data_IF_147287615936
#
_entry.id   IF_147287615936
#
_cell.length_a   1.000
_cell.length_b   1.000
_cell.length_c   1.000
_cell.angle_alpha   90.00
_cell.angle_beta   90.00
_cell.angle_gamma   90.00
#
_symmetry.space_group_name_H-M   'P 1'
#
loop_
_entity.id
_entity.type
_entity.pdbx_description
1 polymer ?
#
# COMPACT_ATOMS: atom_id res chain seq x y z
N UNK A 1 12.22 22.20 -8.61
CA UNK A 1 12.66 22.37 -10.23
C UNK A 1 14.04 21.82 -10.29
N UNK A 2 14.69 21.18 -11.32
CA UNK A 2 15.28 20.46 -11.32
C UNK A 2 16.48 21.20 -11.89
N UNK A 3 18.01 20.55 -11.56
CA UNK A 3 19.01 21.73 -12.11
C UNK A 3 19.07 21.75 -13.69
N UNK A 4 19.94 22.75 -14.11
CA UNK A 4 20.60 22.45 -15.53
C UNK A 4 20.62 21.51 -16.09
N UNK A 5 19.92 20.60 -17.08
CA UNK A 5 20.53 19.44 -17.35
C UNK A 5 20.50 18.43 -16.67
N UNK A 6 19.26 17.98 -16.14
CA UNK A 6 18.87 17.24 -14.82
C UNK A 6 17.25 17.22 -14.89
N UNK A 7 16.84 16.41 -14.57
CA UNK A 7 15.26 16.05 -14.29
C UNK A 7 14.82 15.18 -12.93
N UNK A 8 13.82 15.47 -12.37
CA UNK A 8 13.30 14.54 -11.44
C UNK A 8 13.09 13.66 -11.82
N UNK A 9 13.17 12.53 -11.24
CA UNK A 9 12.55 11.09 -11.31
C UNK A 9 12.05 10.91 -10.00
N UNK A 10 10.78 10.71 -10.02
CA UNK A 10 9.80 10.47 -8.97
C UNK A 10 9.77 8.53 -9.16
N UNK A 11 9.74 8.02 -8.28
CA UNK A 11 9.47 5.80 -8.24
C UNK A 11 8.78 5.82 -7.06
N UNK A 12 7.70 5.23 -7.16
CA UNK A 12 6.53 5.03 -6.10
C UNK A 12 6.18 3.66 -6.21
N UNK A 13 5.61 3.20 -5.27
CA UNK A 13 5.32 1.53 -5.15
C UNK A 13 3.94 1.41 -5.28
N UNK A 14 3.48 0.75 -6.37
CA UNK A 14 2.01 0.55 -6.72
C UNK A 14 1.12 -0.50 -6.21
N UNK A 15 -0.10 0.73 -5.11
CA UNK A 15 -0.87 0.23 -3.89
C UNK A 15 -0.18 -1.26 -3.16
N UNK A 16 1.37 -0.87 -2.41
CA UNK A 16 2.08 -1.26 -1.60
C UNK A 16 1.31 -1.99 -0.55
N UNK A 17 0.71 -1.60 -0.19
CA UNK A 17 -0.16 -1.63 1.25
C UNK A 17 -1.44 -2.73 1.16
N UNK A 18 -2.00 -2.63 -0.35
CA UNK A 18 -2.99 -3.76 -0.84
C UNK A 18 -2.18 -5.04 -1.13
N UNK A 19 -1.05 -4.79 -1.53
CA UNK A 19 -0.35 -6.12 -1.97
C UNK A 19 -0.35 -6.81 -0.73
N UNK A 20 0.75 -6.10 0.21
CA UNK A 20 0.75 -6.65 1.87
C UNK A 20 -0.43 -7.55 2.43
N UNK A 21 -1.36 -6.43 2.48
CA UNK A 21 -2.91 -7.32 2.75
C UNK A 21 -3.12 -8.28 1.98
N UNK A 22 -3.48 -8.33 1.12
CA UNK A 22 -3.04 -9.60 0.27
C UNK A 22 -2.05 -10.65 0.92
N UNK A 23 -0.75 -10.61 0.38
CA UNK A 23 0.15 -11.87 1.39
C UNK A 23 0.05 -12.19 2.56
N UNK A 24 -0.54 -10.71 3.91
CA UNK A 24 -0.39 -10.68 5.28
C UNK A 24 -1.68 -11.78 5.41
N UNK A 25 -2.94 -11.17 4.57
CA UNK A 25 -4.29 -11.93 5.05
C UNK A 25 -4.86 -13.57 4.02
N UNK A 26 -3.75 -13.95 3.43
CA UNK A 26 -3.73 -14.97 2.51
C UNK A 26 -4.66 -14.95 1.56
N UNK A 27 -5.31 -14.27 0.76
CA UNK A 27 -6.35 -13.65 -0.37
C UNK A 27 -5.48 -14.31 -1.38
N UNK A 28 -6.33 -15.53 -1.81
CA UNK A 28 -5.17 -16.19 -3.32
C UNK A 28 -6.25 -15.30 -4.25
N UNK A 29 -7.21 -14.82 -4.49
CA UNK A 29 -8.09 -13.87 -5.29
C UNK A 29 -7.54 -12.93 -5.85
N UNK A 30 -6.94 -12.14 -4.30
CA UNK A 30 -5.74 -10.52 -4.63
C UNK A 30 -4.53 -11.37 -5.52
N UNK A 31 -3.78 -12.11 -4.98
CA UNK A 31 -2.09 -12.33 -5.13
C UNK A 31 -2.83 -12.52 -6.45
N UNK A 32 -3.40 -13.59 -7.08
CA UNK A 32 -3.82 -14.12 -8.49
C UNK A 32 -4.05 -12.60 -9.19
N UNK A 33 -4.76 -11.69 -8.81
CA UNK A 33 -5.25 -10.41 -9.75
C UNK A 33 -3.59 -9.28 -9.58
N UNK A 34 -3.18 -9.70 -8.83
CA UNK A 34 -1.82 -8.66 -8.71
C UNK A 34 -0.74 -9.60 -9.80
N UNK A 35 -0.51 -10.64 -9.57
CA UNK A 35 0.30 -11.73 -10.09
C UNK A 35 -0.07 -11.72 -11.98
N UNK A 36 -1.14 -11.38 -12.01
CA UNK A 36 -1.84 -11.12 -13.37
C UNK A 36 -1.84 -9.56 -14.13
N UNK A 37 -1.63 -8.66 -13.33
CA UNK A 37 -1.58 -7.17 -13.76
C UNK A 37 -3.04 -6.93 -13.49
N UNK A 38 -3.98 -7.12 -13.02
CA UNK A 38 -5.56 -6.61 -12.67
C UNK A 38 -5.75 -5.98 -11.78
N UNK A 39 -6.08 -4.65 -12.23
CA UNK A 39 -6.89 -3.19 -11.76
C UNK A 39 -7.25 -4.39 -10.72
N UNK A 40 -7.39 -4.12 -9.70
CA UNK A 40 -7.38 -4.52 -7.85
C UNK A 40 -9.06 -3.46 -7.74
N UNK A 41 -8.99 -2.44 -7.75
CA UNK A 41 -10.34 -1.57 -7.84
C UNK A 41 -11.41 -1.92 -8.56
N UNK A 42 -11.15 -2.36 -10.25
CA UNK A 42 -11.70 -2.96 -11.13
C UNK A 42 -12.54 -4.06 -10.71
N UNK A 43 -11.47 -5.11 -10.12
CA UNK A 43 -11.70 -6.16 -9.88
C UNK A 43 -12.88 -6.26 -8.69
N UNK A 44 -12.62 -5.49 -7.37
CA UNK A 44 -13.58 -5.53 -6.45
C UNK A 44 -14.93 -4.60 -6.85
N UNK A 45 -15.03 -3.93 -7.79
CA UNK A 45 -15.97 -3.06 -8.34
C UNK A 45 -16.89 -4.01 -8.88
N UNK A 46 -16.27 -5.29 -9.57
CA UNK A 46 -17.50 -6.13 -10.36
C UNK A 46 -17.90 -6.95 -9.05
N UNK A 47 -16.65 -7.63 -8.22
CA UNK A 47 -17.65 -8.48 -7.50
C UNK A 47 -18.15 -7.87 -6.25
N UNK A 48 -18.30 -6.15 -5.68
CA UNK A 48 -19.26 -5.92 -4.66
C UNK A 48 -20.32 -5.41 -5.34
N UNK A 49 -20.53 -4.55 -6.46
CA UNK A 49 -21.59 -3.96 -7.21
C UNK A 49 -22.24 -5.31 -8.43
N UNK A 50 -21.21 -6.13 -8.90
CA UNK A 50 -21.66 -7.17 -9.97
C UNK A 50 -22.00 -5.97 -11.44
N UNK A 51 -21.11 -5.48 -11.47
CA UNK A 51 -20.68 -4.75 -12.77
C UNK A 51 -19.38 -5.39 -13.44
N UNK A 52 -19.56 -5.37 -14.89
CA UNK A 52 -18.58 -6.03 -15.53
C UNK A 52 -17.35 -5.12 -15.49
N UNK A 53 -15.97 -5.46 -15.83
CA UNK A 53 -14.70 -4.80 -15.32
C UNK A 53 -14.22 -4.06 -16.42
N UNK A 54 -14.35 -4.71 -18.30
CA UNK A 54 -14.73 -3.31 -19.17
C UNK A 54 -15.35 -2.52 -19.25
N UNK A 55 -14.89 -2.00 -19.90
CA UNK A 55 -15.97 -0.76 -19.55
C UNK A 55 -16.02 0.28 -18.56
N UNK A 56 -16.08 -0.06 -17.26
CA UNK A 56 -16.70 -0.19 -16.38
C UNK A 56 -15.78 1.66 -15.77
N UNK A 57 -17.46 2.15 -15.41
CA UNK A 57 -17.46 3.90 -15.11
C UNK A 57 -16.14 4.02 -14.59
N UNK A 58 -15.45 5.24 -14.34
CA UNK A 58 -14.67 6.01 -13.93
C UNK A 58 -14.86 5.68 -11.77
N UNK A 59 -16.17 6.55 -11.93
CA UNK A 59 -17.09 6.71 -10.30
C UNK A 59 -17.24 5.46 -9.73
N UNK A 60 -17.59 4.41 -10.11
CA UNK A 60 -17.23 2.82 -10.00
C UNK A 60 -16.19 2.55 -9.29
N UNK A 61 -15.24 2.45 -10.09
CA UNK A 61 -13.76 2.13 -10.27
C UNK A 61 -13.75 3.41 -8.60
N UNK A 62 -13.39 4.37 -8.50
CA UNK A 62 -13.56 5.10 -7.49
C UNK A 62 -13.76 4.72 -5.65
N UNK A 63 -15.36 4.76 -6.32
CA UNK A 63 -15.80 3.97 -4.92
C UNK A 63 -15.28 2.58 -4.53
N UNK A 64 -14.86 1.38 -5.60
CA UNK A 64 -14.20 0.50 -5.05
C UNK A 64 -12.77 0.74 -4.29
N UNK A 65 -12.12 1.33 -5.19
CA UNK A 65 -11.11 2.18 -3.99
C UNK A 65 -10.96 2.92 -2.82
N UNK A 66 -12.45 3.30 -2.73
CA UNK A 66 -12.76 3.89 -1.24
C UNK A 66 -12.78 3.06 -0.38
N UNK A 67 -13.78 1.81 -1.14
CA UNK A 67 -14.45 0.36 -0.14
C UNK A 67 -12.90 -0.14 0.06
N UNK A 68 -11.86 -0.57 -1.13
CA UNK A 68 -10.68 -1.00 -0.59
C UNK A 68 -10.38 -0.41 0.29
N UNK A 69 -9.39 0.75 0.66
CA UNK A 69 -8.59 1.44 1.44
C UNK A 69 -9.49 1.34 2.69
N UNK A 70 -10.24 1.85 2.62
CA UNK A 70 -11.53 2.35 3.93
C UNK A 70 -11.47 0.43 4.58
N UNK A 71 -12.20 -0.31 3.92
CA UNK A 71 -12.35 -1.59 4.75
C UNK A 71 -10.76 -2.15 5.21
N UNK A 72 -9.39 -2.11 4.56
CA UNK A 72 -8.20 -3.29 4.97
C UNK A 72 -7.58 -1.55 6.14
N UNK A 73 -8.31 -0.42 6.58
CA UNK A 73 -7.49 0.37 7.47
C UNK A 73 -9.04 0.53 8.39
N UNK A 74 -9.92 -0.89 8.31
CA UNK A 74 -10.90 -0.95 9.27
C UNK A 74 -12.12 0.28 9.41
N UNK A 75 -12.76 1.10 8.24
CA UNK A 75 -13.44 2.13 8.72
C UNK A 75 -14.96 1.13 9.16
N UNK A 76 -15.93 2.02 9.53
CA UNK A 76 -16.83 1.54 10.30
C UNK A 76 -17.75 2.23 8.93
N UNK A 77 -19.52 1.27 9.16
CA UNK A 77 -20.44 1.62 8.17
C UNK A 77 -20.59 2.82 8.14
N UNK A 78 -20.47 3.67 9.25
CA UNK A 78 -20.77 5.19 9.15
C UNK A 78 -20.02 6.22 8.53
N UNK A 79 -18.56 5.50 8.62
CA UNK A 79 -17.29 6.18 8.04
C UNK A 79 -17.38 5.93 6.41
N UNK A 80 -17.81 4.88 6.37
CA UNK A 80 -18.03 4.53 4.61
C UNK A 80 -19.20 5.64 4.10
N UNK A 81 -20.05 5.36 4.68
CA UNK A 81 -21.25 5.83 4.33
C UNK A 81 -20.76 7.37 4.22
N UNK A 82 -20.01 8.02 4.65
CA UNK A 82 -19.65 9.86 4.82
C UNK A 82 -19.07 9.74 3.70
N UNK A 83 -17.94 8.63 3.63
CA UNK A 83 -17.11 8.91 2.70
C UNK A 83 -17.40 9.11 0.83
N UNK A 84 -18.56 7.93 0.84
CA UNK A 84 -19.08 7.80 -0.35
C UNK A 84 -20.55 8.28 -0.59
N UNK A 85 -20.85 9.30 0.43
CA UNK A 85 -22.35 10.68 0.16
C UNK A 85 -23.36 9.11 -0.14
N UNK A 86 -23.23 7.77 0.70
CA UNK A 86 -24.33 6.34 0.58
C UNK A 86 -25.30 6.96 1.75
N UNK A 87 -26.50 6.12 1.69
CA UNK A 87 -27.07 5.57 3.29
C UNK A 87 -26.00 4.31 4.43
N UNK A 88 -26.04 4.76 5.26
CA UNK A 88 -25.77 3.89 6.25
C UNK A 88 -25.79 2.20 6.03
N UNK A 89 -27.35 2.39 5.45
CA UNK A 89 -27.30 0.88 5.61
C UNK A 89 -26.65 0.08 4.25
N UNK A 90 -26.95 0.54 2.94
CA UNK A 90 -25.88 0.71 1.67
C UNK A 90 -24.40 0.64 1.98
N UNK A 91 -23.63 1.06 2.86
CA UNK A 91 -21.95 0.95 3.16
C UNK A 91 -22.02 -0.08 4.02
N UNK A 92 -22.91 -0.88 5.28
CA UNK A 92 -22.81 -2.15 5.47
C UNK A 92 -23.38 -2.94 4.77
N UNK A 93 -23.97 -2.88 4.15
CA UNK A 93 -24.23 -4.40 2.78
C UNK A 93 -22.70 -4.45 1.87
N UNK A 94 -22.42 -3.09 1.43
CA UNK A 94 -20.78 -3.35 0.83
C UNK A 94 -19.99 -4.39 1.29
N UNK A 95 -19.71 -3.34 2.78
CA UNK A 95 -18.65 -4.10 3.71
C UNK A 95 -19.00 -5.36 3.86
N UNK A 96 -20.23 -5.56 4.02
CA UNK A 96 -20.73 -7.58 4.17
C UNK A 96 -20.50 -8.10 3.26
N UNK A 97 -20.43 -7.53 1.46
CA UNK A 97 -20.09 -8.25 -0.07
C UNK A 97 -18.85 -8.35 0.00
N UNK A 98 -17.81 -7.41 0.68
CA UNK A 98 -16.65 -7.34 0.52
C UNK A 98 -15.79 -8.36 1.21
N UNK A 99 -16.71 -8.61 2.86
CA UNK A 99 -15.47 -9.70 3.11
C UNK A 99 -16.50 -11.15 3.28
N UNK A 100 -17.60 -11.20 2.56
CA UNK A 100 -18.11 -12.52 1.95
C UNK A 100 -17.13 -13.01 1.17
N UNK A 101 -16.77 -12.11 0.04
CA UNK A 101 -15.62 -12.33 -1.31
C UNK A 101 -14.21 -12.77 -0.61
N UNK A 102 -13.53 -11.43 0.44
CA UNK A 102 -12.69 -11.96 0.63
C UNK A 102 -12.11 -12.06 2.34
N UNK A 103 -12.71 -13.17 2.38
CA UNK A 103 -12.69 -13.75 4.04
C UNK A 103 -11.45 -13.85 4.58
N UNK A 104 -10.25 -13.85 4.18
CA UNK A 104 -8.94 -13.92 4.91
C UNK A 104 -8.79 -12.10 5.38
N UNK A 105 -9.48 -11.14 4.70
CA UNK A 105 -9.45 -10.05 5.42
C UNK A 105 -9.91 -9.76 6.90
N UNK A 106 -11.11 -10.29 6.93
CA UNK A 106 -11.66 -9.93 8.65
C UNK A 106 -10.92 -11.11 9.16
N UNK A 107 -10.42 -12.18 8.81
CA UNK A 107 -9.64 -13.51 9.87
C UNK A 107 -8.43 -12.36 10.15
N UNK A 108 -7.49 -11.95 9.43
CA UNK A 108 -6.63 -11.04 9.39
C UNK A 108 -6.65 -10.07 10.84
N UNK A 109 -7.72 -9.17 10.43
CA UNK A 109 -8.74 -7.83 11.34
C UNK A 109 -8.28 -8.48 12.53
N UNK A 110 -9.68 -9.69 12.86
CA UNK A 110 -9.49 -10.09 14.46
C UNK A 110 -7.91 -11.01 14.93
N UNK A 111 -7.34 -11.99 14.07
CA UNK A 111 -6.36 -12.10 14.46
C UNK A 111 -5.37 -11.05 15.33
N UNK A 112 -5.00 -10.01 14.32
CA UNK A 112 -4.61 -8.65 14.81
C UNK A 112 -4.96 -8.36 15.87
N UNK A 113 -6.00 -8.03 16.16
CA UNK A 113 -6.62 -7.41 17.10
C UNK A 113 -6.01 -8.15 18.50
N UNK A 114 -6.91 -9.45 18.25
CA UNK A 114 -6.90 -10.59 19.29
C UNK A 114 -5.03 -10.42 19.85
N UNK A 115 -4.05 -10.65 18.49
CA UNK A 115 -2.37 -10.76 19.52
C UNK A 115 -2.14 -9.51 20.27
N UNK A 116 -2.78 -8.10 19.35
CA UNK A 116 -2.24 -6.82 20.43
C UNK A 116 -2.99 -6.87 22.02
N UNK A 117 -4.42 -7.22 22.18
CA UNK A 117 -4.52 -7.04 22.84
C UNK A 117 -4.32 -8.27 24.40
N UNK A 118 -3.91 -9.30 23.60
CA UNK A 118 -2.85 -10.08 24.45
C UNK A 118 -1.23 -9.76 24.73
N UNK A 119 -0.67 -9.25 23.68
CA UNK A 119 0.74 -8.86 24.30
C UNK A 119 1.12 -7.36 23.97
N UNK A 120 0.06 -6.55 23.80
CA UNK A 120 0.28 -4.55 23.99
C UNK A 120 1.27 -4.42 22.49
N UNK A 121 1.25 -4.98 21.73
CA UNK A 121 2.05 -4.54 20.42
C UNK A 121 1.40 -5.57 19.42
N UNK A 122 1.46 -5.17 18.07
CA UNK A 122 1.99 -5.58 16.60
C UNK A 122 3.37 -6.19 16.01
N UNK A 123 3.47 -7.25 14.98
CA UNK A 123 4.76 -6.68 14.28
C UNK A 123 4.88 -6.64 13.06
N UNK A 124 5.29 -5.42 12.39
CA UNK A 124 5.79 -6.24 10.95
C UNK A 124 6.52 -7.30 10.30
N UNK A 125 6.01 -7.81 8.96
CA UNK A 125 6.74 -8.99 8.55
C UNK A 125 7.95 -9.07 8.84
N UNK A 126 8.79 -7.51 9.27
CA UNK A 126 10.39 -7.89 9.71
C UNK A 126 10.65 -7.83 11.11
N UNK A 127 9.59 -8.43 11.53
CA UNK A 127 9.44 -8.60 13.67
C UNK A 127 9.55 -7.09 13.55
N UNK A 128 9.64 -5.69 13.31
CA UNK A 128 9.74 -4.76 14.00
C UNK A 128 8.58 -4.84 15.04
N UNK A 129 8.52 -4.24 16.19
CA UNK A 129 7.52 -4.27 17.18
C UNK A 129 6.61 -2.81 17.11
N UNK A 130 5.45 -2.80 16.97
CA UNK A 130 4.39 -1.61 16.83
C UNK A 130 3.35 -1.81 17.83
N UNK A 131 4.03 -0.88 19.13
CA UNK A 131 3.27 -0.41 20.23
C UNK A 131 2.19 -0.34 20.26
N UNK A 132 0.76 -0.40 21.02
CA UNK A 132 -0.63 -0.45 20.99
C UNK A 132 -1.40 0.10 22.15
N UNK A 133 -0.53 1.34 22.98
CA UNK A 133 -1.03 1.83 24.28
C UNK A 133 -2.63 2.03 23.99
N UNK A 134 -3.25 1.06 25.05
CA UNK A 134 -4.51 1.49 25.55
C UNK A 134 -5.61 0.72 24.44
N UNK A 135 -4.87 -0.51 23.99
CA UNK A 135 -6.00 -1.55 23.07
C UNK A 135 -6.82 -2.18 23.87
N UNK A 136 -6.63 -1.93 25.32
CA UNK A 136 -7.86 -2.55 26.12
C UNK A 136 -8.20 -1.88 27.07
N UNK A 137 -8.60 -0.36 26.49
CA UNK A 137 -8.73 0.62 27.11
C UNK A 137 -10.65 0.74 27.89
N UNK A 138 -10.73 1.33 29.02
CA UNK A 138 -12.23 0.95 29.21
C UNK A 138 -13.32 1.96 28.36
N UNK A 139 -12.72 3.17 27.77
CA UNK A 139 -13.46 4.02 27.07
C UNK A 139 -13.41 3.31 25.86
N UNK A 140 -14.83 3.09 25.09
CA UNK A 140 -15.16 2.50 23.64
C UNK A 140 -14.23 3.02 22.51
N UNK A 141 -14.35 4.56 22.45
CA UNK A 141 -13.81 5.14 21.55
C UNK A 141 -12.03 5.16 21.33
N UNK A 142 -11.33 5.03 22.52
CA UNK A 142 -10.19 5.06 22.53
C UNK A 142 -9.41 3.87 22.32
N UNK A 143 -10.30 2.90 22.42
CA UNK A 143 -10.54 1.07 22.16
C UNK A 143 -10.41 1.04 20.62
N UNK A 144 -12.01 1.35 19.76
CA UNK A 144 -12.09 1.48 18.52
C UNK A 144 -10.71 2.04 17.75
N UNK A 145 -10.16 3.26 18.00
CA UNK A 145 -9.25 3.90 17.60
C UNK A 145 -7.85 2.95 17.52
N UNK A 146 -7.51 2.46 18.85
CA UNK A 146 -6.57 1.48 19.12
C UNK A 146 -6.28 -0.08 18.31
N UNK A 147 -7.20 -0.22 18.09
CA UNK A 147 -8.24 -1.68 17.20
C UNK A 147 -7.67 -1.55 16.01
N UNK A 148 -8.14 -0.43 15.39
CA UNK A 148 -7.61 0.08 13.96
C UNK A 148 -6.36 0.45 13.83
N UNK A 149 -5.85 1.31 15.00
CA UNK A 149 -4.41 1.43 15.14
C UNK A 149 -3.22 -0.13 14.92
N UNK A 150 -4.43 -0.96 15.04
CA UNK A 150 -3.48 -2.42 15.58
C UNK A 150 -3.43 -2.94 14.08
N UNK A 151 -4.34 -3.13 13.66
CA UNK A 151 -4.98 -3.67 12.04
C UNK A 151 -3.86 -2.65 11.24
N UNK A 152 -3.81 -2.11 10.86
CA UNK A 152 -3.01 -1.15 10.01
C UNK A 152 -1.45 -0.73 10.08
N UNK A 153 -1.30 -0.88 11.59
CA UNK A 153 0.57 -0.70 12.32
C UNK A 153 1.23 -1.63 11.35
N UNK A 154 0.88 -3.54 11.25
CA UNK A 154 1.41 -4.55 10.11
C UNK A 154 1.63 -3.96 9.15
N UNK A 155 0.89 -3.25 8.39
CA UNK A 155 0.82 -3.21 6.92
C UNK A 155 1.54 -1.71 6.64
N UNK A 156 1.55 -1.13 7.11
CA UNK A 156 1.48 0.51 7.11
C UNK A 156 3.24 0.00 7.25
N UNK A 157 3.46 -0.42 8.59
CA UNK A 157 4.89 -0.45 9.63
C UNK A 157 5.53 -1.50 8.17
N UNK A 158 5.07 -2.53 7.75
CA UNK A 158 5.91 -3.02 5.98
C UNK A 158 6.54 -2.84 5.46
N UNK A 159 5.31 -1.87 4.99
CA UNK A 159 5.96 -0.51 3.81
C UNK A 159 6.88 0.41 3.63
N UNK A 160 6.89 0.78 5.35
CA UNK A 160 8.07 1.51 5.81
C UNK A 160 9.51 0.98 5.77
N UNK A 161 9.50 -0.73 6.09
CA UNK A 161 10.44 -1.01 6.73
C UNK A 161 11.19 -1.07 5.24
N UNK A 162 10.07 -1.80 4.39
CA UNK A 162 10.76 -1.69 2.69
C UNK A 162 11.46 -0.51 2.19
N UNK A 163 10.58 0.73 2.00
CA UNK A 163 11.07 1.45 1.46
C UNK A 163 12.24 1.84 1.71
N UNK A 164 12.45 1.62 3.51
CA UNK A 164 13.88 2.01 3.94
C UNK A 164 15.05 1.16 3.52
N UNK A 165 15.12 -0.34 3.26
CA UNK A 165 15.45 -1.11 2.78
C UNK A 165 15.98 -0.81 1.17
N UNK A 166 15.13 -0.60 0.71
CA UNK A 166 15.58 0.82 -0.86
C UNK A 166 16.00 1.34 -0.87
N UNK A 167 15.84 2.46 0.29
CA UNK A 167 16.57 3.34 0.39
C UNK A 167 18.16 3.35 0.86
N UNK A 168 18.27 2.47 1.73
CA UNK A 168 19.65 2.16 1.90
C UNK A 168 20.79 1.48 1.06
N UNK A 169 19.91 0.57 0.07
CA UNK A 169 20.54 0.05 -1.43
C UNK A 169 20.62 0.73 -2.20
N UNK A 170 20.01 1.79 -2.43
CA UNK A 170 19.83 2.71 -3.89
C UNK A 170 21.35 3.09 -4.23
N UNK A 171 21.45 3.97 -3.25
CA UNK A 171 23.19 4.84 -3.33
C UNK A 171 24.21 3.83 -3.88
N UNK A 172 24.68 2.67 -3.11
CA UNK A 172 25.47 1.49 -3.87
C UNK A 172 25.78 1.14 -4.60
N UNK A 173 23.95 0.91 -5.33
CA UNK A 173 24.03 0.57 -6.51
C UNK A 173 23.87 1.26 -7.75
N UNK A 174 23.79 2.77 -7.65
CA UNK A 174 24.13 3.92 -8.38
C UNK A 174 25.43 3.78 -8.67
N UNK A 175 26.91 3.80 -7.52
CA UNK A 175 27.48 3.85 -7.49
C UNK A 175 28.53 2.85 -8.34
N UNK A 176 27.68 1.60 -7.91
CA UNK A 176 27.84 0.48 -8.94
C UNK A 176 28.22 0.64 -10.12
N UNK A 177 26.50 0.98 -9.97
CA UNK A 177 26.44 1.55 -11.84
C UNK A 177 27.15 2.82 -12.90
N UNK A 178 27.66 3.22 -11.98
CA UNK A 178 28.34 4.63 -12.13
C UNK A 178 27.10 5.69 -12.61
N UNK A 179 26.19 5.67 -12.07
CA UNK A 179 24.73 6.59 -12.27
C UNK A 179 25.34 7.68 -11.62
N UNK A 180 25.31 8.83 -11.67
CA UNK A 180 25.03 10.23 -10.82
C UNK A 180 23.91 10.73 -10.30
N UNK A 181 22.82 10.34 -10.43
CA UNK A 181 21.34 10.01 -10.05
C UNK A 181 21.72 10.36 -8.29
N UNK A 182 21.09 11.36 -7.79
CA UNK A 182 21.31 11.54 -6.47
C UNK A 182 19.48 11.26 -5.53
N UNK A 183 19.56 10.44 -4.49
CA UNK A 183 18.40 10.51 -4.09
C UNK A 183 17.70 11.96 -3.37
N UNK A 184 16.98 13.12 -3.52
CA UNK A 184 16.79 13.77 -2.53
C UNK A 184 15.58 13.81 -1.78
N UNK A 185 14.54 12.90 -1.35
CA UNK A 185 13.61 12.78 -0.24
C UNK A 185 12.69 11.44 -0.85
N UNK A 186 11.62 11.19 0.31
CA UNK A 186 10.86 10.28 0.67
C UNK A 186 9.60 11.22 0.89
N UNK A 187 9.15 10.47 -0.14
CA UNK A 187 7.26 10.90 0.26
C UNK A 187 6.35 9.85 0.43
N UNK A 188 5.59 9.52 1.46
CA UNK A 188 4.68 8.21 1.50
C UNK A 188 5.52 6.93 1.16
N UNK A 189 5.36 6.90 -0.21
CA UNK A 189 5.60 5.17 -0.70
C UNK A 189 6.78 5.65 -1.69
N UNK A 190 6.77 6.74 -2.33
CA UNK A 190 7.45 7.89 -3.17
C UNK A 190 9.10 7.70 -2.82
N UNK A 191 10.00 7.87 -3.79
CA UNK A 191 10.97 8.42 -3.65
C UNK A 191 11.75 9.34 -5.07
N UNK A 192 12.05 10.60 -4.47
CA UNK A 192 12.44 11.73 -5.56
C UNK A 192 13.84 11.54 -5.85
N UNK A 193 14.21 11.64 -7.12
CA UNK A 193 15.63 11.30 -7.42
C UNK A 193 15.74 12.67 -8.04
N UNK A 194 17.09 13.49 -8.09
CA UNK A 194 17.47 14.64 -8.78
C UNK A 194 18.66 13.67 -10.16
N UNK A 195 18.12 13.51 -11.13
CA UNK A 195 18.80 12.82 -12.47
C UNK A 195 19.38 13.39 -13.50
N UNK A 196 20.87 13.36 -13.79
CA UNK A 196 21.10 13.71 -15.27
C UNK A 196 20.01 13.65 -16.40
N UNK A 197 19.94 14.27 -17.37
CA UNK A 197 19.21 13.48 -18.82
C UNK A 197 19.79 12.47 -19.13
N UNK A 198 20.93 12.38 -19.37
CA UNK A 198 21.35 11.14 -20.32
C UNK A 198 21.39 9.95 -19.54
N UNK A 199 21.39 10.19 -18.44
CA UNK A 199 20.52 9.02 -17.57
C UNK A 199 19.28 8.58 -16.74
N UNK A 200 18.40 9.04 -17.02
CA UNK A 200 17.08 8.87 -17.19
C UNK A 200 16.85 7.26 -16.71
N UNK A 201 16.61 6.80 -18.07
CA UNK A 201 15.98 5.29 -18.48
C UNK A 201 17.16 4.59 -17.85
N UNK A 202 18.32 4.67 -17.35
CA UNK A 202 19.13 3.56 -16.47
C UNK A 202 19.14 3.52 -15.15
N UNK A 203 18.84 4.77 -14.54
CA UNK A 203 18.71 4.93 -13.39
C UNK A 203 17.42 4.52 -12.88
N UNK A 204 16.31 5.06 -13.87
CA UNK A 204 14.67 4.41 -13.52
C UNK A 204 14.56 2.54 -13.84
N UNK A 205 15.19 2.30 -14.26
CA UNK A 205 14.90 0.84 -14.43
C UNK A 205 16.09 0.41 -13.20
N UNK A 206 17.63 0.48 -12.43
CA UNK A 206 17.84 0.25 -11.80
C UNK A 206 17.37 0.44 -10.44
N UNK A 207 16.72 2.06 -10.01
CA UNK A 207 15.57 2.16 -8.67
C UNK A 207 14.68 1.31 -8.47
N UNK A 208 13.82 1.05 -10.02
CA UNK A 208 12.36 0.26 -9.89
C UNK A 208 13.41 -1.28 -9.22
N UNK A 209 14.06 -1.81 -10.00
CA UNK A 209 14.60 -3.08 -9.62
C UNK A 209 15.02 -3.43 -8.58
N UNK A 210 15.58 -2.17 -8.12
CA UNK A 210 16.05 -2.42 -6.10
C UNK A 210 14.87 -1.64 -5.35
N UNK A 211 14.06 -0.86 -5.53
CA UNK A 211 12.32 -0.61 -4.72
C UNK A 211 11.98 -2.45 -4.89
N UNK A 212 11.45 -2.79 -5.80
CA UNK A 212 10.72 -3.64 -6.22
C UNK A 212 10.91 -5.51 -5.35
N UNK A 213 13.01 -5.57 -5.45
CA UNK A 213 13.73 -6.52 -4.57
C UNK A 213 13.66 -6.31 -3.31
N UNK A 214 13.40 -4.91 -2.65
CA UNK A 214 13.69 -4.29 -1.37
C UNK A 214 13.33 -5.62 -0.07
N UNK A 215 12.30 -6.11 -0.29
CA UNK A 215 12.06 -7.30 0.94
C UNK A 215 12.94 -8.27 0.77
N UNK A 216 13.41 -9.03 -0.13
CA UNK A 216 14.53 -9.38 -0.13
C UNK A 216 15.69 -9.32 0.75
N UNK A 217 16.45 -10.50 1.01
CA UNK A 217 16.18 -11.56 1.39
C UNK A 217 15.67 -12.37 2.86
N UNK A 218 15.49 -11.61 3.49
CA UNK A 218 14.71 -10.95 4.48
C UNK A 218 13.49 -11.31 4.83
N UNK A 219 12.45 -11.37 4.00
CA UNK A 219 11.09 -11.43 3.37
C UNK A 219 10.71 -11.84 2.12
N UNK A 220 10.29 -12.73 1.99
CA UNK A 220 9.34 -13.55 0.90
C UNK A 220 8.25 -12.74 0.47
N UNK A 221 7.96 -12.06 -0.18
CA UNK A 221 6.01 -12.01 -0.36
C UNK A 221 5.71 -12.79 -1.33
N UNK A 222 4.28 -13.76 -1.39
CA UNK A 222 3.67 -14.19 -2.22
C UNK A 222 2.97 -13.30 -3.17
N UNK A 223 2.67 -12.10 -3.21
CA UNK A 223 2.24 -10.57 -4.55
C UNK A 223 4.05 -10.30 -4.63
N UNK A 224 3.92 -9.78 -6.28
CA UNK A 224 5.21 -8.91 -6.50
C UNK A 224 4.69 -7.83 -5.99
N UNK A 225 6.16 -7.01 -6.02
CA UNK A 225 6.03 -5.28 -5.61
C UNK A 225 6.27 -4.84 -7.12
N UNK A 226 5.73 -3.80 -7.44
CA UNK A 226 5.61 -3.64 -8.56
C UNK A 226 6.11 -1.60 -8.19
N UNK A 227 7.27 -1.12 -8.61
CA UNK A 227 7.64 0.39 -8.73
C UNK A 227 7.42 1.04 -10.00
N UNK A 228 6.47 1.82 -10.09
CA UNK A 228 6.29 2.99 -11.23
C UNK A 228 7.21 4.20 -11.49
N UNK A 229 7.44 4.72 -12.73
CA UNK A 229 8.56 6.07 -12.32
C UNK A 229 7.56 6.80 -13.48
N UNK A 230 7.61 7.99 -12.96
CA UNK A 230 7.46 9.28 -13.93
C UNK A 230 8.74 10.41 -13.44
N UNK A 231 8.89 11.06 -14.66
CA UNK A 231 9.91 12.33 -15.04
C UNK A 231 9.07 13.85 -15.73
N UNK A 232 9.68 14.80 -14.82
CA UNK A 232 9.31 15.98 -15.24
C UNK A 232 10.45 17.36 -14.36
N UNK A 233 10.34 18.25 -14.97
CA UNK A 233 11.08 19.89 -14.75
C UNK A 233 10.97 19.80 -13.33
N UNK A 234 9.59 19.44 -12.68
CA UNK A 234 9.49 19.20 -11.13
C UNK A 234 8.30 18.17 -10.61
N UNK A 235 8.36 18.13 -9.41
CA UNK A 235 7.79 16.70 -8.68
C UNK A 235 6.26 17.04 -9.22
N UNK A 236 5.34 18.01 -9.37
CA UNK A 236 4.73 17.56 -9.98
C UNK A 236 3.90 16.91 -11.16
N UNK A 237 5.15 17.35 -12.12
CA UNK A 237 5.55 16.91 -13.49
C UNK A 237 5.81 15.05 -13.34
N UNK A 238 5.96 15.37 -12.59
CA UNK A 238 7.22 14.15 -12.72
C UNK A 238 5.91 12.89 -11.07
N UNK A 239 4.79 12.95 -11.18
CA UNK A 239 4.04 12.78 -10.23
C UNK A 239 2.96 12.18 -11.48
#
# INVERSE_FOLDING_TARGET
MASKGHKLLSVDYSQIELRLAADMAGIEPLKEAFAAGIDIHALTASQVFGVPVAGMDPMVRRRAKAINFGIIYGISPFGLAQQLGIPQAEARAYIGAYFARFPGIRDYMERTKEAARKQGYVTTLFGRRCHVPGINDKNPARRSFMERASINAPLQGTAADIIKRAMIRIPPALAAARLAGRMLLQVHDELLFEVPEAELEATAALVRRVMEGAAGPAVTLSVPLVAESGVGDNRAAAH
#
